data_IF_769436174513
#
_entry.id   IF_769436174513
#
_cell.length_a   1.000
_cell.length_b   1.000
_cell.length_c   1.000
_cell.angle_alpha   90.00
_cell.angle_beta   90.00
_cell.angle_gamma   90.00
#
_symmetry.space_group_name_H-M   'P 1'
#
loop_
_entity.id
_entity.type
_entity.pdbx_description
1 polymer ?
#
# COMPACT_ATOMS: atom_id res chain seq x y z
N UNK A 1 27.26 -33.60 -16.99
CA UNK A 1 26.78 -32.16 -16.51
C UNK A 1 26.22 -31.52 -16.32
N UNK A 2 24.84 -31.80 -15.14
CA UNK A 2 23.47 -31.71 -15.03
C UNK A 2 23.68 -30.19 -14.46
N UNK A 3 23.07 -29.27 -14.92
CA UNK A 3 22.79 -27.94 -14.63
C UNK A 3 21.83 -27.84 -13.42
N UNK A 4 22.16 -27.44 -12.43
CA UNK A 4 20.93 -27.47 -11.47
C UNK A 4 20.50 -26.39 -11.72
N UNK A 5 18.96 -25.99 -12.00
CA UNK A 5 18.43 -25.28 -11.43
C UNK A 5 18.25 -24.56 -9.99
N UNK A 6 18.66 -23.86 -9.91
CA UNK A 6 18.54 -23.20 -8.09
C UNK A 6 17.17 -22.27 -8.81
N UNK A 7 16.64 -22.62 -7.38
CA UNK A 7 15.30 -22.23 -7.63
C UNK A 7 15.16 -20.49 -6.81
N UNK A 8 15.22 -19.60 -8.06
CA UNK A 8 15.01 -18.28 -7.73
C UNK A 8 13.61 -18.02 -6.69
N UNK A 9 13.80 -19.03 -5.60
CA UNK A 9 12.08 -18.47 -4.78
C UNK A 9 12.88 -17.37 -3.38
N UNK A 10 13.23 -16.45 -4.05
CA UNK A 10 13.00 -15.72 -2.84
C UNK A 10 11.70 -14.17 -3.37
N UNK A 11 10.75 -15.49 -2.86
CA UNK A 11 9.36 -14.81 -2.97
C UNK A 11 9.44 -14.00 -1.91
N UNK A 12 9.88 -12.61 -1.97
CA UNK A 12 9.01 -11.86 -0.73
C UNK A 12 7.97 -11.66 -0.98
N UNK A 13 7.47 -12.13 0.51
CA UNK A 13 6.05 -12.55 0.73
C UNK A 13 4.96 -11.51 0.30
N UNK A 14 5.16 -10.44 0.66
CA UNK A 14 4.61 -9.26 -0.37
C UNK A 14 3.85 -9.77 -1.36
N UNK A 15 4.92 -9.56 -2.25
CA UNK A 15 4.37 -9.57 -3.75
C UNK A 15 3.43 -11.19 -4.02
N UNK A 16 3.78 -12.05 -3.29
CA UNK A 16 2.73 -13.56 -3.44
C UNK A 16 1.07 -13.06 -3.00
N UNK A 17 1.25 -12.00 -1.71
CA UNK A 17 -0.17 -11.56 -1.16
C UNK A 17 -0.70 -10.75 -2.03
N UNK A 18 0.04 -9.83 -2.89
CA UNK A 18 -0.51 -8.86 -4.19
C UNK A 18 -0.39 -9.70 -5.43
N UNK A 19 0.32 -10.70 -5.87
CA UNK A 19 -0.14 -11.19 -6.87
C UNK A 19 -1.63 -12.26 -6.71
N UNK A 20 -1.89 -12.63 -5.65
CA UNK A 20 -2.91 -13.02 -4.82
C UNK A 20 -4.17 -12.53 -5.44
N UNK A 21 -4.07 -10.50 -5.13
CA UNK A 21 -5.24 -9.61 -5.26
C UNK A 21 -5.71 -9.51 -6.53
N UNK A 22 -4.21 -9.30 -7.26
CA UNK A 22 -4.42 -9.13 -9.07
C UNK A 22 -5.09 -10.52 -9.88
N UNK A 23 -4.67 -11.88 -9.30
CA UNK A 23 -5.16 -13.18 -9.49
C UNK A 23 -6.79 -13.21 -9.22
N UNK A 24 -7.54 -12.73 -8.75
CA UNK A 24 -8.98 -12.17 -7.90
C UNK A 24 -9.89 -11.68 -8.49
N UNK A 25 -8.95 -10.45 -9.72
CA UNK A 25 -9.19 -9.87 -10.85
C UNK A 25 -9.42 -10.46 -11.87
N UNK A 26 -9.38 -11.35 -12.50
CA UNK A 26 -9.57 -12.54 -13.82
C UNK A 26 -8.54 -12.41 -14.56
N UNK A 27 -7.60 -13.12 -14.13
CA UNK A 27 -6.08 -13.94 -14.90
C UNK A 27 -6.33 -14.53 -16.27
N UNK A 28 -6.37 -13.89 -17.45
CA UNK A 28 -6.05 -14.61 -18.74
C UNK A 28 -5.94 -13.48 -20.24
N UNK A 29 -6.45 -12.28 -20.04
CA UNK A 29 -5.82 -11.52 -21.17
C UNK A 29 -5.42 -10.16 -20.82
N UNK A 30 -5.00 -9.29 -21.29
CA UNK A 30 -4.28 -8.25 -21.87
C UNK A 30 -5.53 -7.19 -21.45
N UNK A 31 -5.23 -6.42 -20.23
CA UNK A 31 -6.63 -5.54 -19.98
C UNK A 31 -5.98 -4.56 -20.56
N UNK A 32 -7.25 -3.80 -20.94
CA UNK A 32 -7.77 -2.23 -21.59
C UNK A 32 -6.76 -1.45 -20.69
N UNK A 33 -7.15 -0.34 -20.73
CA UNK A 33 -6.19 1.23 -20.28
C UNK A 33 -7.39 1.01 -19.10
N UNK A 34 -8.76 1.20 -19.13
CA UNK A 34 -10.16 1.20 -18.31
C UNK A 34 -9.60 0.34 -17.62
N UNK A 35 -9.60 -1.25 -17.83
CA UNK A 35 -9.27 -2.44 -16.72
C UNK A 35 -8.00 -2.43 -15.61
N UNK A 36 -7.57 -1.59 -16.21
CA UNK A 36 -6.14 -0.99 -15.60
C UNK A 36 -5.74 -0.12 -14.79
N UNK A 37 -6.72 0.84 -15.26
CA UNK A 37 -7.50 2.01 -14.20
C UNK A 37 -8.49 1.20 -12.98
N UNK A 38 -9.21 0.45 -13.14
CA UNK A 38 -10.21 0.13 -12.41
C UNK A 38 -9.45 -0.89 -11.72
N UNK A 39 -8.84 -1.75 -11.78
CA UNK A 39 -7.65 -2.72 -11.04
C UNK A 39 -6.85 -1.54 -10.15
N UNK A 40 -6.31 -0.55 -10.57
CA UNK A 40 -5.89 0.19 -9.88
C UNK A 40 -6.00 0.87 -8.38
N UNK A 41 -7.36 1.38 -8.78
CA UNK A 41 -8.64 1.40 -7.77
C UNK A 41 -9.14 0.18 -7.40
N UNK A 42 -9.57 -0.54 -7.47
CA UNK A 42 -9.66 -2.06 -6.79
C UNK A 42 -8.76 -2.32 -5.54
N UNK A 43 -7.18 -2.08 -6.05
CA UNK A 43 -6.13 -2.62 -5.62
C UNK A 43 -5.78 -1.33 -4.21
N UNK A 44 -5.94 -0.38 -4.72
CA UNK A 44 -5.24 0.89 -4.01
C UNK A 44 -6.04 1.23 -2.94
N UNK A 45 -7.26 0.94 -2.58
CA UNK A 45 -8.44 0.98 -2.02
C UNK A 45 -8.71 0.02 -0.56
N UNK A 46 -8.39 -1.66 -1.68
CA UNK A 46 -8.33 -2.60 -0.83
C UNK A 46 -7.68 -2.71 0.82
N UNK A 47 -7.82 -3.22 1.80
CA UNK A 47 -7.03 -3.43 3.20
C UNK A 47 -6.21 -4.11 3.09
N UNK A 48 -6.30 -5.13 2.51
CA UNK A 48 -5.02 -6.11 1.88
C UNK A 48 -3.69 -5.07 1.58
N UNK A 49 -3.63 -4.61 0.65
CA UNK A 49 -3.67 -3.11 0.01
C UNK A 49 -2.46 -2.65 1.06
N UNK A 50 -3.24 -2.12 1.88
CA UNK A 50 -2.77 -0.81 3.23
C UNK A 50 -1.77 -1.97 3.78
N UNK A 51 -2.49 -3.04 4.47
CA UNK A 51 -1.97 -3.88 5.32
C UNK A 51 -0.37 -4.43 5.13
N UNK A 52 0.04 -4.78 3.10
CA UNK A 52 0.91 -4.65 2.75
C UNK A 52 1.97 -3.83 3.07
N UNK A 53 1.75 -2.31 2.76
CA UNK A 53 2.34 -0.95 2.86
C UNK A 53 2.38 -0.98 4.30
N UNK A 54 1.86 -1.59 5.21
CA UNK A 54 2.29 -1.04 6.63
C UNK A 54 2.81 -1.75 6.87
N UNK A 55 3.31 -2.95 6.69
CA UNK A 55 4.32 -4.19 7.15
C UNK A 55 5.74 -3.83 6.41
N UNK A 56 5.45 -3.52 5.11
CA UNK A 56 6.66 -2.84 4.49
C UNK A 56 7.51 -1.29 4.79
N UNK A 57 6.58 -0.55 5.24
CA UNK A 57 6.89 0.91 4.97
C UNK A 57 6.55 1.36 7.07
N UNK A 58 7.58 0.62 7.96
CA UNK A 58 7.07 1.23 9.41
C UNK A 58 6.36 2.57 9.79
N UNK A 59 6.87 3.63 8.90
CA UNK A 59 6.51 4.81 9.30
C UNK A 59 5.02 4.72 8.48
N UNK A 60 4.25 4.40 7.40
CA UNK A 60 2.71 4.65 7.57
C UNK A 60 1.67 4.57 8.52
N UNK A 61 1.79 3.66 9.54
CA UNK A 61 0.87 3.38 10.75
C UNK A 61 1.12 4.05 11.82
N UNK A 62 2.29 4.50 12.20
CA UNK A 62 2.22 6.01 13.10
C UNK A 62 1.68 7.25 12.77
N UNK A 63 1.99 7.73 11.23
CA UNK A 63 1.80 8.57 10.82
C UNK A 63 0.34 8.70 10.40
N UNK A 64 -0.24 7.63 10.25
CA UNK A 64 -1.89 7.81 10.20
C UNK A 64 -2.52 7.36 11.52
N UNK A 65 -1.89 6.98 12.07
CA UNK A 65 -2.73 6.81 13.67
C UNK A 65 -2.74 7.58 14.82
N UNK A 66 -1.13 8.24 14.84
CA UNK A 66 -1.18 8.96 16.08
C UNK A 66 0.01 10.42 15.67
N UNK A 67 -0.38 11.12 14.23
CA UNK A 67 -0.32 12.55 14.33
C UNK A 67 -0.33 13.28 15.23
N UNK A 68 0.37 14.46 15.66
CA UNK A 68 -0.11 15.60 16.54
C UNK A 68 0.09 16.85 15.89
N UNK A 69 0.95 17.29 15.32
CA UNK A 69 1.32 18.55 14.42
C UNK A 69 2.51 18.25 13.61
N UNK A 70 2.16 19.34 12.62
CA UNK A 70 3.50 19.16 11.37
C UNK A 70 4.64 20.45 11.91
N UNK A 71 5.80 20.18 11.63
CA UNK A 71 7.00 21.27 12.01
C UNK A 71 7.10 21.43 11.14
N UNK A 72 6.57 22.78 10.24
CA UNK A 72 7.52 22.93 9.15
C UNK A 72 8.92 23.78 9.41
N UNK A 73 8.97 23.99 10.26
CA UNK A 73 10.76 24.54 10.20
C UNK A 73 11.57 23.22 9.83
N UNK A 74 11.44 22.46 10.70
CA UNK A 74 12.42 20.99 10.62
C UNK A 74 11.58 19.95 9.68
N UNK A 75 10.69 20.29 9.00
CA UNK A 75 9.88 19.70 8.04
C UNK A 75 9.57 18.16 8.73
N UNK A 76 9.15 17.86 9.77
CA UNK A 76 9.03 16.66 10.65
C UNK A 76 7.45 16.63 11.36
N UNK A 77 7.15 15.63 11.00
CA UNK A 77 6.02 15.25 11.88
C UNK A 77 6.12 14.86 13.47
N UNK A 78 5.49 15.59 13.98
CA UNK A 78 5.53 15.44 15.50
C UNK A 78 4.09 14.29 16.07
N UNK A 79 4.63 13.15 16.49
CA UNK A 79 3.90 12.43 17.29
C UNK A 79 3.15 12.66 18.60
N UNK A 80 1.60 12.04 18.84
CA UNK A 80 1.15 12.18 20.13
C UNK A 80 2.20 11.10 21.08
N UNK A 81 2.66 11.35 21.87
CA UNK A 81 3.58 10.63 22.71
C UNK A 81 2.54 9.61 24.00
N UNK A 82 1.28 10.22 24.16
CA UNK A 82 0.54 9.10 24.95
C UNK A 82 -0.05 7.80 23.90
N UNK A 83 -0.11 8.07 22.62
CA UNK A 83 -0.23 7.05 21.95
C UNK A 83 1.17 6.40 20.90
N UNK A 84 2.01 7.09 20.65
CA UNK A 84 3.41 6.15 19.98
C UNK A 84 4.68 6.97 20.76
N UNK A 85 5.23 6.06 21.08
CA UNK A 85 6.90 6.62 21.54
C UNK A 85 7.31 6.87 20.92
N UNK A 86 7.62 7.67 20.21
CA UNK A 86 8.29 8.21 18.69
C UNK A 86 10.23 7.74 18.44
N UNK A 87 10.70 7.55 20.29
CA UNK A 87 12.33 7.04 20.26
C UNK A 87 12.31 6.01 19.88
N UNK A 88 11.28 5.22 20.90
CA UNK A 88 11.64 3.58 20.77
C UNK A 88 10.76 3.49 20.20
N UNK A 89 9.88 3.70 18.85
CA UNK A 89 9.21 3.09 17.90
C UNK A 89 8.10 2.23 18.26
N UNK A 90 7.50 2.69 19.48
CA UNK A 90 6.65 2.09 20.16
C UNK A 90 5.60 1.97 20.59
N UNK A 91 4.08 1.70 20.38
CA UNK A 91 2.82 1.81 20.73
C UNK A 91 2.94 1.93 22.20
N UNK A 92 2.13 2.86 22.92
CA UNK A 92 1.94 2.88 24.48
C UNK A 92 0.76 2.38 24.10
N UNK A 93 0.81 1.94 25.78
CA UNK A 93 -0.01 0.75 26.16
C UNK A 93 -1.31 1.83 27.13
N UNK A 94 -2.75 2.09 26.59
CA UNK A 94 -3.41 3.42 27.32
C UNK A 94 -4.17 2.64 28.49
N UNK A 95 -4.04 1.74 28.33
CA UNK A 95 -5.02 1.44 30.03
C UNK A 95 -4.33 0.19 30.39
N UNK A 96 -4.86 -0.33 31.75
CA UNK A 96 -4.90 -2.10 32.05
C UNK A 96 -6.09 -2.26 31.85
N UNK A 97 -6.71 -2.15 31.25
CA UNK A 97 -8.07 -2.41 30.82
C UNK A 97 -8.35 -2.59 29.45
N UNK A 98 -7.42 -2.02 28.21
CA UNK A 98 -7.40 -2.24 27.00
C UNK A 98 -6.49 -2.79 26.82
N UNK A 99 -7.33 -3.95 25.77
CA UNK A 99 -6.59 -4.95 25.40
C UNK A 99 -5.39 -5.13 24.05
N UNK A 100 -5.84 -3.88 23.65
CA UNK A 100 -5.19 -3.11 22.30
C UNK A 100 -3.81 -2.13 22.68
N UNK A 101 -2.80 -2.86 22.48
CA UNK A 101 -1.61 -2.28 22.55
C UNK A 101 -1.22 -1.39 21.35
N UNK A 102 -1.99 -1.81 20.13
CA UNK A 102 -1.36 -1.33 18.86
C UNK A 102 -2.49 -1.25 17.79
N UNK A 103 -2.79 0.10 17.04
CA UNK A 103 -3.89 -0.02 16.52
C UNK A 103 -4.00 -0.69 15.64
N UNK A 104 -5.24 -1.29 14.72
CA UNK A 104 -5.32 -2.54 14.12
C UNK A 104 -4.89 -1.85 12.50
N UNK A 105 -4.79 -2.91 11.65
CA UNK A 105 -4.81 -2.49 9.94
C UNK A 105 -6.53 -1.90 9.35
N UNK A 106 -7.07 -2.69 10.05
CA UNK A 106 -8.81 -2.31 9.93
C UNK A 106 -8.90 -0.97 10.45
N UNK A 107 -8.56 -0.41 11.89
CA UNK A 107 -8.85 0.85 12.32
C UNK A 107 -7.84 1.56 11.49
N UNK A 108 -6.68 1.25 10.59
CA UNK A 108 -5.62 1.86 10.06
C UNK A 108 -6.27 2.14 8.20
N UNK A 109 -7.07 1.65 8.31
CA UNK A 109 -7.30 1.33 6.45
C UNK A 109 -9.28 2.17 6.65
N UNK A 110 -9.48 2.00 8.03
CA UNK A 110 -10.77 3.21 7.80
C UNK A 110 -10.27 4.72 7.82
N UNK A 111 -9.08 4.97 8.84
CA UNK A 111 -8.95 6.13 8.60
C UNK A 111 -7.88 6.36 7.21
N UNK A 112 -7.50 6.01 6.63
CA UNK A 112 -6.83 5.78 5.11
C UNK A 112 -7.69 6.18 4.38
N UNK A 113 -8.72 5.42 4.36
CA UNK A 113 -10.15 5.88 3.16
C UNK A 113 -10.93 7.08 3.25
N UNK A 114 -11.31 6.90 4.40
CA UNK A 114 -11.97 8.44 4.88
C UNK A 114 -11.26 9.27 5.18
N UNK A 115 -9.92 9.55 5.68
CA UNK A 115 -9.55 11.40 6.11
C UNK A 115 -8.27 11.41 4.94
N UNK A 116 -7.43 10.54 4.35
CA UNK A 116 -5.95 10.67 3.85
C UNK A 116 -6.43 10.76 2.30
N UNK A 117 -6.32 9.31 1.73
CA UNK A 117 -5.99 8.39 0.65
C UNK A 117 -8.03 8.92 -0.06
N UNK A 118 -7.84 9.41 -1.32
CA UNK A 118 -8.67 9.66 -2.14
C UNK A 118 -8.61 9.39 -3.55
N UNK A 119 -9.16 8.51 -4.31
CA UNK A 119 -8.95 7.90 -6.11
C UNK A 119 -10.15 8.00 -6.57
N UNK A 120 -9.88 8.46 -7.76
CA UNK A 120 -10.86 8.90 -8.86
C UNK A 120 -10.96 8.32 -10.34
N UNK A 121 -11.34 8.55 -10.99
CA UNK A 121 -11.90 8.09 -12.70
C UNK A 121 -12.05 9.61 -13.23
N UNK A 122 -11.46 9.86 -14.13
CA UNK A 122 -12.66 10.51 -14.83
C UNK A 122 -12.31 10.09 -16.15
N UNK A 123 -14.54 9.64 -16.26
CA UNK A 123 -15.19 9.05 -17.24
C UNK A 123 -14.97 9.58 -18.31
N UNK A 124 -14.43 10.22 -18.96
CA UNK A 124 -13.88 10.60 -20.04
C UNK A 124 -12.89 10.57 -20.60
N UNK A 125 -12.40 10.47 -19.73
CA UNK A 125 -10.45 10.65 -20.30
C UNK A 125 -10.15 9.35 -19.99
N UNK A 126 -10.65 8.29 -19.29
CA UNK A 126 -10.14 7.16 -18.54
C UNK A 126 -9.01 7.48 -17.30
N UNK A 127 -8.39 8.89 -17.43
CA UNK A 127 -7.55 9.18 -16.03
C UNK A 127 -7.52 8.47 -14.65
N UNK A 128 -6.88 8.12 -14.08
CA UNK A 128 -6.64 7.82 -12.53
C UNK A 128 -6.12 9.10 -12.07
N UNK A 129 -7.31 10.04 -11.11
CA UNK A 129 -6.35 11.39 -9.90
C UNK A 129 -6.23 10.43 -8.81
N UNK A 130 -4.92 10.52 -7.98
CA UNK A 130 -4.68 10.30 -6.00
C UNK A 130 -4.58 11.28 -6.18
N UNK A 131 -4.61 11.48 -4.47
CA UNK A 131 -4.53 12.49 -3.85
C UNK A 131 -4.78 11.90 -2.11
N UNK A 132 -3.62 12.56 -1.67
CA UNK A 132 -3.95 12.30 -0.04
C UNK A 132 -3.50 13.60 0.79
N UNK A 133 -4.68 13.65 1.71
CA UNK A 133 -4.51 14.63 2.59
C UNK A 133 -3.92 14.29 4.12
N UNK A 134 -2.99 15.29 4.34
CA UNK A 134 -2.62 14.99 5.86
C UNK A 134 -2.03 16.17 6.69
N UNK A 135 -1.84 16.52 7.83
CA UNK A 135 -0.92 17.39 8.91
C UNK A 135 0.22 17.68 8.00
N UNK A 136 1.24 16.33 7.54
CA UNK A 136 2.01 16.41 6.97
C UNK A 136 2.10 16.41 5.70
N UNK A 137 2.84 17.50 5.09
CA UNK A 137 3.12 17.33 3.74
C UNK A 137 3.66 16.30 2.91
N UNK A 138 5.25 16.52 3.76
CA UNK A 138 6.04 15.27 3.48
C UNK A 138 5.32 13.86 3.74
N UNK A 139 4.27 13.37 4.22
CA UNK A 139 3.76 11.77 4.66
C UNK A 139 2.83 11.77 3.44
N UNK A 140 2.06 13.15 2.78
CA UNK A 140 1.05 13.17 1.87
C UNK A 140 2.12 12.75 0.85
N UNK A 141 2.93 13.20 0.44
CA UNK A 141 3.89 13.11 -0.90
C UNK A 141 4.47 11.80 -0.71
N UNK A 142 5.19 11.01 0.20
CA UNK A 142 5.47 9.96 0.55
C UNK A 142 4.80 8.71 0.39
N UNK A 143 3.75 8.93 0.54
CA UNK A 143 2.61 7.59 0.57
C UNK A 143 2.25 7.85 -0.23
N UNK A 144 1.51 8.80 -1.41
CA UNK A 144 1.03 9.03 -2.66
C UNK A 144 2.58 8.13 -3.59
N UNK A 145 3.88 8.38 -3.69
CA UNK A 145 4.95 7.97 -4.27
C UNK A 145 4.88 6.65 -3.79
N UNK A 146 4.65 6.10 -2.92
CA UNK A 146 4.99 4.68 -2.02
C UNK A 146 3.30 4.04 -2.76
N UNK A 147 2.20 4.33 -2.82
CA UNK A 147 1.16 3.77 -3.38
C UNK A 147 1.60 3.05 -5.10
N UNK A 148 2.05 4.45 -5.79
CA UNK A 148 2.30 4.34 -7.22
C UNK A 148 3.20 3.08 -7.63
N UNK A 149 4.20 3.07 -6.85
CA UNK A 149 5.51 2.30 -7.01
C UNK A 149 4.79 1.11 -6.58
N UNK A 150 3.80 0.88 -5.60
CA UNK A 150 3.98 -0.63 -5.03
C UNK A 150 2.65 -1.29 -6.55
N UNK A 151 2.00 -0.25 -7.21
CA UNK A 151 1.02 -0.30 -7.65
C UNK A 151 1.33 -0.74 -9.16
N UNK A 152 2.40 -0.44 -9.62
CA UNK A 152 3.53 0.14 -11.23
C UNK A 152 3.96 -1.32 -10.75
N UNK A 153 4.35 -1.58 -9.72
CA UNK A 153 4.93 -3.25 -8.98
C UNK A 153 4.04 -4.53 -9.63
N UNK A 154 3.17 -4.03 -9.50
CA UNK A 154 1.97 -5.70 -9.84
C UNK A 154 1.66 -5.49 -10.64
N UNK A 155 1.86 -4.45 -11.54
CA UNK A 155 0.66 -4.36 -12.63
C UNK A 155 2.40 -5.14 -13.89
N UNK A 156 3.60 -4.85 -13.83
CA UNK A 156 4.31 -5.22 -14.43
C UNK A 156 4.68 -6.33 -14.39
N UNK A 157 4.72 -7.22 -12.73
CA UNK A 157 4.53 -8.85 -12.42
C UNK A 157 3.49 -8.98 -12.91
N UNK A 158 1.91 -8.46 -13.45
CA UNK A 158 1.18 -8.93 -14.33
C UNK A 158 1.63 -9.28 -15.70
N UNK A 159 1.70 -8.11 -15.89
CA UNK A 159 2.07 -7.90 -17.36
C UNK A 159 3.03 -9.20 -17.90
N UNK A 160 4.22 -9.39 -17.28
CA UNK A 160 4.80 -10.18 -17.42
C UNK A 160 4.53 -11.61 -17.37
N UNK A 161 3.48 -12.47 -16.53
CA UNK A 161 2.90 -13.48 -16.23
C UNK A 161 2.11 -13.75 -17.34
N UNK A 162 1.10 -12.54 -17.75
CA UNK A 162 0.22 -12.97 -18.96
C UNK A 162 1.24 -12.62 -20.48
N UNK A 163 2.45 -12.80 -20.72
CA UNK A 163 3.53 -12.63 -21.67
C UNK A 163 3.92 -13.57 -20.96
N UNK A 164 4.47 -14.56 -20.23
CA UNK A 164 5.16 -15.89 -20.08
C UNK A 164 3.94 -17.10 -20.64
N UNK A 165 2.62 -17.00 -20.54
CA UNK A 165 1.69 -17.78 -20.06
C UNK A 165 1.57 -17.36 -22.04
N UNK A 166 1.20 -16.18 -22.96
CA UNK A 166 1.34 -16.08 -24.31
C UNK A 166 2.22 -17.16 -24.98
N UNK A 167 3.32 -16.98 -24.43
CA UNK A 167 4.35 -18.16 -25.12
C UNK A 167 4.40 -19.33 -24.86
N UNK A 168 4.20 -19.68 -23.56
CA UNK A 168 4.12 -21.19 -23.42
C UNK A 168 3.10 -21.72 -23.79
N UNK A 169 2.05 -20.87 -24.18
CA UNK A 169 0.54 -21.53 -25.95
C UNK A 169 1.29 -21.69 -26.94
N UNK A 170 2.61 -21.30 -27.40
CA UNK A 170 3.33 -21.07 -28.62
C UNK A 170 3.99 -22.60 -29.04
#
# INVERSE_FOLDING_TARGET
LSVSNENLNDSNPGLSELAGIAASFGVGEALSGDEKADLAIAISTSRSFLEILIKKYEWILPSLMAPKKFNSFENKLEFNESLYDSKQKKWVKQSFFSKKEKPTYLDAHEVFIKEVFNISKNKLTGHVKMSAEHISPVFSKNLLEVIINEINQISRARDKESAEKAISFL
#
